data_IF_927973522012
#
_entry.id   IF_927973522012
#
_cell.length_a   1.000
_cell.length_b   1.000
_cell.length_c   1.000
_cell.angle_alpha   90.00
_cell.angle_beta   90.00
_cell.angle_gamma   90.00
#
_symmetry.space_group_name_H-M   'P 1'
#
loop_
_entity.id
_entity.type
_entity.pdbx_description
1 polymer ?
#
# COMPACT_ATOMS: atom_id res chain seq x y z
N UNK A 1 18.65 -4.25 30.81
CA UNK A 1 17.39 -3.92 30.23
C UNK A 1 16.68 -4.99 30.40
N UNK A 2 16.23 -6.20 31.43
CA UNK A 2 15.97 -6.94 31.21
C UNK A 2 14.43 -7.04 30.89
N UNK A 3 13.79 -7.75 29.52
CA UNK A 3 12.41 -8.40 29.26
C UNK A 3 11.90 -8.73 30.65
N UNK A 4 10.80 -8.29 31.18
CA UNK A 4 10.02 -9.01 31.89
C UNK A 4 9.66 -10.45 31.69
N UNK A 5 9.64 -11.75 32.31
CA UNK A 5 9.45 -12.80 31.74
C UNK A 5 7.86 -12.95 31.71
N UNK A 6 7.72 -13.25 30.27
CA UNK A 6 6.05 -12.85 30.10
C UNK A 6 5.51 -14.44 30.67
N UNK A 7 4.52 -14.50 31.40
CA UNK A 7 3.86 -15.52 31.92
C UNK A 7 2.74 -16.06 30.26
N UNK A 8 3.14 -17.41 29.60
CA UNK A 8 2.72 -17.92 28.72
C UNK A 8 1.29 -18.52 28.81
N UNK A 9 0.72 -18.90 30.25
CA UNK A 9 -0.26 -18.99 30.68
C UNK A 9 -1.35 -17.63 31.05
N UNK A 10 -0.91 -16.44 31.50
CA UNK A 10 -1.68 -14.98 30.82
C UNK A 10 -2.26 -14.38 30.17
N UNK A 11 -1.24 -15.09 28.55
CA UNK A 11 -1.84 -14.69 27.58
C UNK A 11 -3.05 -15.25 27.13
N UNK A 12 -2.71 -17.10 27.30
CA UNK A 12 -3.86 -17.81 27.43
C UNK A 12 -5.44 -17.73 27.79
N UNK A 13 -4.99 -17.13 29.32
CA UNK A 13 -6.05 -16.64 30.47
C UNK A 13 -7.37 -15.63 29.73
N UNK A 14 -6.47 -14.53 28.89
CA UNK A 14 -6.43 -13.61 28.49
C UNK A 14 -7.43 -13.45 27.14
N UNK A 15 -6.73 -14.53 26.52
CA UNK A 15 -7.85 -15.17 25.14
C UNK A 15 -8.96 -15.73 25.17
N UNK A 16 -8.83 -17.06 26.74
CA UNK A 16 -10.37 -17.17 26.50
C UNK A 16 -11.24 -16.82 27.42
N UNK A 17 -11.42 -15.43 28.02
CA UNK A 17 -12.02 -14.65 28.41
C UNK A 17 -12.75 -13.97 27.13
N UNK A 18 -11.86 -13.40 26.04
CA UNK A 18 -11.63 -12.63 24.88
C UNK A 18 -13.55 -13.51 24.38
N UNK A 19 -12.71 -15.01 24.15
CA UNK A 19 -13.32 -16.18 23.39
C UNK A 19 -15.07 -16.77 24.06
N UNK A 20 -14.87 -16.66 25.48
CA UNK A 20 -15.71 -16.81 26.12
C UNK A 20 -17.00 -15.50 26.39
N UNK A 21 -16.66 -14.23 26.26
CA UNK A 21 -17.29 -13.09 26.06
C UNK A 21 -18.15 -13.17 25.06
N UNK A 22 -17.28 -13.48 23.79
CA UNK A 22 -17.42 -13.02 22.46
C UNK A 22 -18.84 -14.62 22.11
N UNK A 23 -18.70 -15.70 22.91
CA UNK A 23 -19.73 -16.91 22.77
C UNK A 23 -20.89 -16.59 23.95
N UNK A 24 -20.27 -15.71 24.75
CA UNK A 24 -21.72 -15.07 25.68
C UNK A 24 -23.02 -14.50 24.99
N UNK A 25 -24.56 -14.27 25.17
CA UNK A 25 -25.00 -13.59 24.41
C UNK A 25 -24.84 -11.97 24.78
N UNK A 26 -24.69 -11.74 23.90
CA UNK A 26 -24.61 -9.96 23.50
C UNK A 26 -25.27 -9.20 24.84
N UNK A 27 -24.81 -9.25 26.17
CA UNK A 27 -25.42 -8.64 27.39
C UNK A 27 -25.15 -6.98 26.95
N UNK A 28 -25.19 -6.35 26.15
CA UNK A 28 -25.09 -4.63 25.99
C UNK A 28 -25.83 -4.02 26.67
N UNK A 29 -25.99 -3.05 26.99
CA UNK A 29 -26.59 -2.02 27.81
C UNK A 29 -27.66 -1.53 27.62
N UNK A 30 -28.60 -1.97 26.82
CA UNK A 30 -29.54 -1.83 25.66
C UNK A 30 -30.59 -2.91 26.17
N UNK A 31 -31.57 -1.88 27.52
CA UNK A 31 -32.95 -2.52 27.99
C UNK A 31 -33.59 -3.13 26.94
N UNK A 32 -34.68 -4.10 27.15
CA UNK A 32 -35.27 -5.10 27.21
C UNK A 32 -36.49 -4.86 25.60
N UNK A 33 -36.05 -3.53 25.90
CA UNK A 33 -37.55 -2.62 24.33
C UNK A 33 -36.73 -2.60 23.11
N UNK A 34 -35.17 -2.24 23.22
CA UNK A 34 -34.06 -2.08 22.30
C UNK A 34 -34.06 -3.08 20.95
N UNK A 35 -34.00 -4.62 21.52
CA UNK A 35 -34.21 -5.39 20.61
C UNK A 35 -34.57 -6.13 19.57
N UNK A 36 -36.41 -5.80 19.96
CA UNK A 36 -37.17 -6.12 18.73
C UNK A 36 -37.30 -5.32 17.71
N UNK A 37 -36.52 -4.21 17.63
CA UNK A 37 -36.16 -3.11 16.37
C UNK A 37 -34.87 -3.76 15.63
N UNK A 38 -34.03 -4.36 16.58
CA UNK A 38 -32.60 -4.77 15.70
C UNK A 38 -32.86 -6.48 15.13
N UNK A 39 -34.11 -7.03 15.97
CA UNK A 39 -33.54 -8.56 15.65
C UNK A 39 -34.18 -8.70 14.32
N UNK A 40 -34.94 -7.85 13.79
CA UNK A 40 -35.21 -8.13 11.53
C UNK A 40 -33.76 -7.77 10.76
N UNK A 41 -32.74 -6.99 11.29
CA UNK A 41 -31.48 -6.36 10.33
C UNK A 41 -30.19 -7.19 10.82
N UNK A 42 -30.30 -8.50 10.72
CA UNK A 42 -28.75 -9.09 11.32
C UNK A 42 -27.74 -8.58 10.24
N UNK A 43 -26.38 -7.98 11.15
CA UNK A 43 -25.04 -7.91 10.09
C UNK A 43 -24.81 -8.37 8.87
N UNK A 44 -25.83 -9.17 8.13
CA UNK A 44 -26.08 -10.15 6.88
C UNK A 44 -26.87 -9.78 6.54
N UNK A 45 -28.16 -9.48 7.00
CA UNK A 45 -29.78 -8.96 6.08
C UNK A 45 -29.11 -8.00 5.38
N UNK A 46 -28.33 -7.71 4.61
CA UNK A 46 -28.42 -6.10 3.57
C UNK A 46 -28.83 -7.34 1.92
N UNK A 47 -30.19 -6.92 1.90
CA UNK A 47 -30.58 -7.04 0.20
C UNK A 47 -29.48 -6.34 -0.32
N UNK A 48 -29.03 -6.99 -1.76
CA UNK A 48 -28.93 -6.47 -2.58
C UNK A 48 -29.72 -5.21 -3.37
N UNK A 49 -28.74 -4.17 -2.72
CA UNK A 49 -29.57 -2.89 -3.91
C UNK A 49 -30.13 -3.12 -5.21
N UNK A 50 -30.62 -3.26 -5.98
CA UNK A 50 -31.40 -3.69 -7.74
C UNK A 50 -30.05 -3.07 -7.97
N UNK A 51 -29.01 -3.17 -9.28
CA UNK A 51 -28.04 -2.81 -9.84
C UNK A 51 -28.84 -1.94 -10.54
N UNK A 52 -28.27 -0.85 -9.95
CA UNK A 52 -28.07 0.06 -11.26
C UNK A 52 -27.81 0.10 -12.58
N UNK A 53 -29.27 0.12 -13.63
CA UNK A 53 -28.17 -0.40 -14.72
C UNK A 53 -27.23 0.53 -15.44
N UNK A 54 -26.65 1.28 -14.46
CA UNK A 54 -25.52 2.15 -14.55
C UNK A 54 -24.12 1.78 -14.14
N UNK A 55 -23.50 0.57 -14.88
CA UNK A 55 -22.28 0.51 -14.40
C UNK A 55 -21.12 1.74 -13.92
N UNK A 56 -21.00 1.86 -12.72
CA UNK A 56 -19.95 2.93 -12.14
C UNK A 56 -19.01 2.98 -12.56
N UNK A 57 -18.36 3.91 -14.03
CA UNK A 57 -17.08 4.53 -14.34
C UNK A 57 -16.74 5.23 -13.55
N UNK A 58 -15.46 5.46 -12.96
CA UNK A 58 -14.73 6.35 -11.92
C UNK A 58 -14.28 7.19 -13.12
N UNK A 59 -14.26 8.44 -12.66
CA UNK A 59 -13.70 9.46 -13.68
C UNK A 59 -12.93 9.37 -14.07
N UNK A 60 -12.16 9.73 -15.81
CA UNK A 60 -11.03 9.61 -16.28
C UNK A 60 -9.87 10.50 -15.91
N UNK A 61 -9.20 9.84 -14.85
CA UNK A 61 -7.98 10.27 -14.26
C UNK A 61 -6.99 11.26 -14.92
N UNK A 62 -7.41 11.15 -16.55
CA UNK A 62 -6.47 11.89 -17.13
C UNK A 62 -5.12 11.34 -17.53
N UNK A 63 -4.17 11.98 -18.41
CA UNK A 63 -2.93 11.34 -18.79
C UNK A 63 -1.75 10.86 -17.90
N UNK A 64 -1.76 9.97 -17.42
CA UNK A 64 -0.67 9.33 -16.84
C UNK A 64 0.77 10.28 -16.77
N UNK A 65 0.87 11.16 -17.79
CA UNK A 65 1.82 11.80 -18.11
C UNK A 65 1.90 12.77 -17.50
N UNK A 66 0.56 13.57 -17.14
CA UNK A 66 0.40 15.10 -16.96
C UNK A 66 0.89 15.52 -15.51
N UNK A 67 2.22 15.49 -15.63
CA UNK A 67 2.51 15.86 -14.17
C UNK A 67 3.99 15.10 -13.86
N UNK A 68 4.53 14.59 -14.97
CA UNK A 68 6.04 14.23 -14.76
C UNK A 68 6.76 15.14 -15.74
N UNK A 69 7.41 16.01 -14.88
CA UNK A 69 8.50 16.89 -14.91
C UNK A 69 9.12 16.41 -16.14
N UNK A 70 10.04 16.80 -17.47
CA UNK A 70 10.92 16.53 -18.32
C UNK A 70 12.44 15.64 -17.97
N UNK A 71 12.56 16.38 -16.59
CA UNK A 71 13.99 15.55 -15.92
C UNK A 71 13.22 14.29 -15.31
N UNK A 72 12.00 13.82 -15.44
CA UNK A 72 11.67 12.24 -14.40
C UNK A 72 11.99 11.80 -15.41
N UNK A 73 11.28 12.07 -16.44
CA UNK A 73 11.25 10.94 -18.08
C UNK A 73 12.95 10.89 -18.34
N UNK A 74 13.77 12.18 -18.60
CA UNK A 74 15.52 11.78 -18.51
C UNK A 74 15.85 10.95 -17.85
N UNK A 75 15.64 11.40 -16.08
CA UNK A 75 16.06 10.22 -15.27
C UNK A 75 15.81 8.81 -15.57
N UNK A 76 14.59 8.41 -15.83
CA UNK A 76 14.09 7.22 -15.94
C UNK A 76 14.92 6.73 -17.32
N UNK A 77 14.60 7.44 -18.10
CA UNK A 77 15.34 7.24 -19.66
C UNK A 77 17.01 6.37 -19.28
N UNK A 78 17.61 7.27 -18.19
CA UNK A 78 19.39 7.15 -17.85
C UNK A 78 19.25 6.02 -17.17
N UNK A 79 17.82 5.53 -16.11
CA UNK A 79 18.01 4.40 -14.87
C UNK A 79 18.10 3.29 -16.39
N UNK A 80 17.63 3.16 -17.02
CA UNK A 80 17.19 1.94 -17.73
C UNK A 80 18.40 1.80 -18.96
N UNK A 81 18.92 3.15 -19.68
CA UNK A 81 20.21 3.02 -20.60
C UNK A 81 21.11 2.82 -20.58
N UNK A 82 21.68 3.17 -19.48
CA UNK A 82 22.40 3.01 -18.36
C UNK A 82 23.06 1.43 -18.50
N UNK A 83 22.27 0.88 -17.73
CA UNK A 83 22.45 -0.89 -17.68
C UNK A 83 22.45 -1.43 -18.83
N UNK A 84 21.95 -0.69 -19.98
CA UNK A 84 21.48 -1.56 -21.45
C UNK A 84 23.31 -1.68 -21.96
N UNK A 85 23.44 0.01 -22.38
CA UNK A 85 24.53 -0.16 -22.70
C UNK A 85 25.61 -0.66 -21.87
N UNK A 86 25.58 -0.86 -20.76
CA UNK A 86 27.41 -1.28 -19.51
C UNK A 86 26.39 -3.12 -20.56
N UNK A 87 25.53 -3.70 -20.26
CA UNK A 87 25.23 -4.95 -20.86
C UNK A 87 26.13 -5.13 -22.62
N UNK A 88 26.06 -4.42 -23.07
CA UNK A 88 26.35 -4.23 -24.54
C UNK A 88 27.73 -4.37 -24.75
N UNK A 89 28.34 -3.04 -23.61
CA UNK A 89 30.11 -2.86 -23.69
C UNK A 89 30.00 -4.03 -23.26
N UNK A 90 29.77 -4.94 -21.81
CA UNK A 90 30.30 -5.97 -21.59
C UNK A 90 30.15 -7.12 -22.51
N UNK A 91 29.50 -6.93 -23.64
CA UNK A 91 29.51 -8.39 -24.62
C UNK A 91 30.57 -8.21 -25.77
N UNK A 92 30.87 -6.81 -25.74
CA UNK A 92 31.80 -5.70 -27.11
C UNK A 92 33.29 -6.68 -26.66
N UNK A 93 33.44 -5.98 -25.47
CA UNK A 93 34.52 -5.83 -24.69
C UNK A 93 35.00 -7.32 -24.44
N UNK A 94 34.46 -8.52 -23.98
CA UNK A 94 34.76 -9.67 -23.38
C UNK A 94 34.59 -9.96 -21.78
N UNK A 95 33.83 -9.01 -21.30
CA UNK A 95 33.77 -8.60 -20.08
C UNK A 95 34.05 -6.84 -19.46
N UNK A 96 33.47 -6.26 -18.89
CA UNK A 96 33.37 -5.25 -18.66
C UNK A 96 34.40 -4.33 -17.79
N UNK A 97 35.62 -4.03 -18.26
CA UNK A 97 36.55 -3.58 -17.43
C UNK A 97 36.27 -2.90 -15.96
N UNK A 98 37.04 -2.96 -14.98
CA UNK A 98 36.30 -2.76 -13.46
C UNK A 98 36.38 -0.92 -13.55
N UNK A 99 37.20 -0.29 -14.32
CA UNK A 99 37.13 1.03 -14.33
C UNK A 99 35.93 2.00 -14.89
N UNK A 100 35.09 1.26 -15.79
CA UNK A 100 33.71 1.46 -16.40
C UNK A 100 32.58 1.17 -15.31
N UNK A 101 32.89 0.10 -14.17
CA UNK A 101 31.53 -0.13 -13.42
C UNK A 101 31.65 0.89 -12.72
N UNK A 102 32.80 1.85 -11.71
CA UNK A 102 32.37 2.76 -10.91
C UNK A 102 31.38 3.74 -11.50
N UNK A 103 31.95 4.33 -13.02
CA UNK A 103 31.17 5.52 -12.98
C UNK A 103 29.75 5.30 -13.52
N UNK A 104 29.63 3.62 -14.12
CA UNK A 104 28.19 3.11 -14.60
C UNK A 104 27.16 3.39 -13.19
N UNK A 105 27.39 2.83 -12.11
CA UNK A 105 26.95 2.58 -11.00
C UNK A 105 27.10 3.99 -10.18
N UNK A 106 27.63 4.79 -10.47
CA UNK A 106 27.61 6.65 -10.00
C UNK A 106 26.26 7.27 -11.02
N UNK A 107 26.18 7.06 -11.69
CA UNK A 107 25.35 7.39 -13.13
C UNK A 107 23.93 7.08 -12.53
N UNK A 108 23.57 5.50 -12.52
CA UNK A 108 22.21 5.10 -12.39
C UNK A 108 22.05 5.37 -10.47
N UNK A 109 22.95 5.34 -9.76
CA UNK A 109 22.56 5.88 -8.06
C UNK A 109 22.25 7.23 -8.21
N UNK A 110 22.69 8.39 -8.74
CA UNK A 110 22.48 9.69 -9.41
C UNK A 110 21.05 9.75 -10.17
N UNK A 111 20.89 9.13 -10.97
CA UNK A 111 19.98 8.98 -11.32
C UNK A 111 18.62 8.57 -10.43
N UNK A 112 18.85 7.49 -9.48
CA UNK A 112 17.65 7.13 -8.68
C UNK A 112 17.40 8.30 -7.36
N UNK A 113 18.93 9.01 -7.27
CA UNK A 113 18.81 9.96 -6.20
C UNK A 113 17.88 11.55 -6.85
N UNK A 114 17.80 11.75 -7.92
CA UNK A 114 17.50 12.64 -9.00
C UNK A 114 15.84 12.33 -9.16
N UNK A 115 15.75 11.16 -8.54
CA UNK A 115 13.79 10.39 -9.30
C UNK A 115 13.11 10.25 -7.60
N UNK A 116 14.00 10.11 -6.34
CA UNK A 116 13.82 10.76 -5.03
C UNK A 116 13.33 12.09 -4.83
N UNK A 117 14.09 12.63 -5.31
CA UNK A 117 14.12 14.14 -4.63
C UNK A 117 12.47 14.81 -5.65
N UNK A 118 12.09 14.43 -6.26
CA UNK A 118 11.15 14.52 -7.28
C UNK A 118 9.97 14.15 -6.66
N UNK A 119 9.70 12.74 -5.89
CA UNK A 119 8.84 12.36 -5.48
C UNK A 119 7.80 13.57 -4.34
N UNK A 120 6.70 13.58 -4.52
CA UNK A 120 5.76 14.35 -3.71
C UNK A 120 5.92 14.03 -2.40
N UNK A 121 6.42 15.09 -1.19
CA UNK A 121 6.63 15.06 0.02
C UNK A 121 5.46 15.34 0.92
N UNK A 122 4.29 15.68 -0.03
CA UNK A 122 3.04 15.76 0.95
C UNK A 122 2.09 14.92 0.37
N UNK A 123 1.62 13.72 1.17
CA UNK A 123 0.31 13.03 0.83
C UNK A 123 -0.90 13.90 1.73
N UNK A 124 -1.70 14.24 0.77
CA UNK A 124 -2.79 15.03 1.68
C UNK A 124 -3.85 14.29 2.05
N UNK A 125 -3.48 14.45 3.96
CA UNK A 125 -3.78 13.33 4.94
C UNK A 125 -5.32 13.46 4.63
N UNK A 126 -6.43 14.48 3.90
CA UNK A 126 -7.50 14.32 3.85
C UNK A 126 -8.30 13.09 2.65
N UNK A 127 -6.96 12.74 1.79
CA UNK A 127 -7.40 12.07 0.23
C UNK A 127 -6.78 10.83 0.53
N UNK A 128 -7.40 10.16 0.75
CA UNK A 128 -7.36 8.44 0.46
C UNK A 128 -7.24 7.86 -1.29
N UNK A 129 -8.21 8.67 -1.41
CA UNK A 129 -8.46 8.36 -3.03
C UNK A 129 -9.68 7.90 -3.57
N UNK A 130 -10.60 7.78 -2.32
CA UNK A 130 -11.93 7.13 -2.59
C UNK A 130 -12.90 8.38 -2.29
N UNK A 131 -13.16 8.09 -3.70
CA UNK A 131 -14.28 9.32 -4.23
C UNK A 131 -15.62 8.56 -4.09
N UNK A 132 -16.52 8.91 -3.13
CA UNK A 132 -17.95 8.35 -2.37
C UNK A 132 -19.10 9.06 -3.37
#
# INVERSE_FOLDING_TARGET
MSTPDRDPHADERAWEEIVERLRGPAHGPLGENGLEELEEDGPRDYELAEDPDEDWQPPDPGDVTLGLSSGTMTAWGVLVLVPVVMVVLAFMMNGLPWWLWVPGLAVVISSIASLLRKLPEDRDDGDDGAVV
#
